data_IF_436617963865
#
_entry.id   IF_436617963865
#
_cell.length_a   1.000
_cell.length_b   1.000
_cell.length_c   1.000
_cell.angle_alpha   90.00
_cell.angle_beta   90.00
_cell.angle_gamma   90.00
#
_symmetry.space_group_name_H-M   'P 1'
#
loop_
_entity.id
_entity.type
_entity.pdbx_description
1 polymer ?
#
# COMPACT_ATOMS: atom_id res chain seq x y z
N UNK A 1 6.24 17.22 15.43
CA UNK A 1 6.92 15.84 14.75
C UNK A 1 5.53 14.96 14.25
N UNK A 2 5.34 14.56 13.46
CA UNK A 2 4.13 13.77 13.19
C UNK A 2 4.38 12.32 13.71
N UNK A 3 3.56 12.66 14.87
CA UNK A 3 3.54 11.20 15.82
C UNK A 3 2.30 9.97 14.98
N UNK A 4 2.56 9.49 13.76
CA UNK A 4 1.98 8.32 12.77
C UNK A 4 2.89 7.66 12.62
N UNK A 5 3.59 7.25 13.06
CA UNK A 5 4.78 5.32 12.31
C UNK A 5 3.94 4.90 12.14
N UNK A 6 4.79 4.61 10.90
CA UNK A 6 4.30 3.33 9.76
C UNK A 6 3.02 1.85 10.66
N UNK A 7 3.52 2.15 12.08
CA UNK A 7 3.49 0.94 13.22
C UNK A 7 1.45 1.50 13.33
N UNK A 8 1.80 2.70 13.52
CA UNK A 8 0.39 3.41 14.13
C UNK A 8 -1.08 3.42 12.98
N UNK A 9 -0.15 3.07 11.47
CA UNK A 9 -0.91 3.30 10.71
C UNK A 9 -1.46 1.95 10.02
N UNK A 10 -0.54 1.15 10.35
CA UNK A 10 -0.80 -0.75 10.41
C UNK A 10 -1.56 -0.94 11.11
N UNK A 11 -1.69 -0.60 12.68
CA UNK A 11 -2.80 -0.80 13.73
C UNK A 11 -3.77 -0.26 13.64
N UNK A 12 -4.06 0.59 13.19
CA UNK A 12 -5.58 1.40 12.09
C UNK A 12 -6.17 0.80 11.63
N UNK A 13 -5.24 0.25 10.31
CA UNK A 13 -5.93 -0.31 9.46
C UNK A 13 -6.11 -1.84 9.85
N UNK A 14 -5.43 -2.51 10.58
CA UNK A 14 -5.59 -3.71 11.47
C UNK A 14 -7.39 -3.64 11.84
N UNK A 15 -7.55 -2.87 13.14
CA UNK A 15 -8.51 -2.76 13.95
C UNK A 15 -9.53 -1.92 12.60
N UNK A 16 -9.50 -1.41 11.59
CA UNK A 16 -10.51 -1.17 10.76
C UNK A 16 -10.89 -2.59 9.78
N UNK A 17 -9.85 -3.29 9.34
CA UNK A 17 -10.14 -4.84 8.76
C UNK A 17 -10.67 -5.83 9.35
N UNK A 18 -10.81 -5.39 11.08
CA UNK A 18 -11.38 -6.19 11.81
C UNK A 18 -12.96 -5.74 12.31
N UNK A 19 -12.74 -4.58 12.27
CA UNK A 19 -14.49 -4.24 12.55
C UNK A 19 -15.48 -3.87 11.29
N UNK A 20 -14.74 -3.37 10.76
CA UNK A 20 -15.76 -3.12 9.07
C UNK A 20 -15.60 -4.16 7.93
N UNK A 21 -14.19 -4.85 8.39
CA UNK A 21 -13.70 -6.37 7.69
C UNK A 21 -13.36 -5.68 5.91
N UNK A 22 -12.47 -6.64 5.96
CA UNK A 22 -11.25 -6.56 4.43
C UNK A 22 -12.24 -6.36 2.96
N UNK A 23 -13.44 -6.77 2.78
CA UNK A 23 -13.88 -6.65 1.76
C UNK A 23 -14.97 -4.95 1.49
N UNK A 24 -14.74 -4.91 3.00
CA UNK A 24 -16.12 -3.23 3.18
C UNK A 24 -15.07 -2.16 3.27
N UNK A 25 -13.88 -2.43 3.76
CA UNK A 25 -12.93 -1.41 4.08
C UNK A 25 -12.70 -0.47 2.95
N UNK A 26 -12.20 -1.23 1.49
CA UNK A 26 -12.09 -0.76 0.25
C UNK A 26 -13.68 0.03 -0.39
N UNK A 27 -14.33 -0.38 0.37
CA UNK A 27 -16.12 0.32 -0.05
C UNK A 27 -15.79 2.13 0.33
N UNK A 28 -15.69 1.16 1.87
CA UNK A 28 -16.11 2.61 2.59
C UNK A 28 -14.81 3.79 2.68
N UNK A 29 -13.85 3.42 1.90
CA UNK A 29 -12.87 4.56 1.62
C UNK A 29 -13.47 5.08 0.51
N UNK A 30 -13.74 4.86 -0.56
CA UNK A 30 -14.06 4.47 -2.30
C UNK A 30 -15.52 6.17 -1.47
N UNK A 31 -16.38 5.34 -1.18
CA UNK A 31 -17.56 6.41 -0.17
C UNK A 31 -17.26 7.28 0.05
N UNK A 32 -16.19 7.78 1.05
CA UNK A 32 -15.88 8.62 1.81
C UNK A 32 -14.74 9.91 0.97
N UNK A 33 -14.14 9.19 0.30
CA UNK A 33 -13.31 10.24 -0.62
C UNK A 33 -14.23 10.26 -1.91
N UNK A 34 -15.18 9.38 -2.18
CA UNK A 34 -16.65 10.34 -3.34
C UNK A 34 -17.29 11.61 -2.87
N UNK A 35 -17.60 11.78 -1.28
CA UNK A 35 -18.19 12.42 -0.81
C UNK A 35 -17.19 13.70 -0.53
N UNK A 36 -15.95 13.57 -0.19
CA UNK A 36 -14.81 14.45 -0.38
C UNK A 36 -14.69 15.16 -1.59
N UNK A 37 -14.24 14.45 -2.55
CA UNK A 37 -14.23 14.87 -3.75
C UNK A 37 -15.24 15.45 -4.46
N UNK A 38 -16.46 15.12 -4.25
CA UNK A 38 -17.57 16.17 -4.38
C UNK A 38 -17.89 17.27 -3.61
N UNK A 39 -17.26 17.82 -1.96
CA UNK A 39 -17.46 18.49 -1.64
C UNK A 39 -16.25 19.79 -2.31
N UNK A 40 -15.23 19.13 -2.11
CA UNK A 40 -14.07 19.82 -3.03
C UNK A 40 -14.30 20.39 -4.20
N UNK A 41 -15.34 19.35 -5.58
CA UNK A 41 -15.36 19.97 -6.50
C UNK A 41 -16.39 21.49 -6.62
N UNK A 42 -17.73 21.30 -5.58
CA UNK A 42 -18.62 21.98 -5.01
C UNK A 42 -17.63 23.16 -4.21
N UNK A 43 -16.72 23.06 -3.64
CA UNK A 43 -15.71 24.25 -3.19
C UNK A 43 -14.61 25.02 -4.08
N UNK A 44 -14.39 24.20 -5.50
CA UNK A 44 -13.64 25.10 -6.52
C UNK A 44 -14.62 25.66 -7.07
N UNK A 45 -16.01 25.32 -7.13
CA UNK A 45 -16.68 26.22 -7.92
C UNK A 45 -17.38 27.33 -7.04
N UNK A 46 -17.30 27.25 -5.45
CA UNK A 46 -17.57 28.43 -4.48
C UNK A 46 -16.37 29.47 -4.49
N UNK A 47 -14.90 28.39 -4.84
CA UNK A 47 -13.12 29.98 -4.76
C UNK A 47 -13.71 30.42 -6.26
N UNK A 48 -14.40 29.54 -7.17
CA UNK A 48 -14.19 30.74 -8.58
C UNK A 48 -15.85 31.90 -7.97
N UNK A 49 -16.33 31.89 -7.25
CA UNK A 49 -17.58 32.96 -6.97
C UNK A 49 -17.08 33.68 -5.60
N UNK A 50 -16.46 33.18 -4.70
CA UNK A 50 -15.86 34.02 -3.57
C UNK A 50 -14.13 34.93 -4.10
N UNK A 51 -13.46 34.27 -5.15
CA UNK A 51 -12.62 35.25 -5.56
C UNK A 51 -13.32 36.74 -5.53
N UNK A 52 -14.65 36.46 -6.77
CA UNK A 52 -14.66 37.96 -7.14
C UNK A 52 -15.21 38.49 -5.53
N UNK A 53 -16.48 38.17 -4.66
CA UNK A 53 -16.26 38.62 -3.62
C UNK A 53 -15.78 38.77 -2.11
N UNK A 54 -14.60 38.33 -2.46
CA UNK A 54 -13.25 37.92 -1.37
C UNK A 54 -12.93 38.82 -1.84
N UNK A 55 -11.88 39.76 -2.93
CA UNK A 55 -11.69 41.27 -3.25
C UNK A 55 -12.84 42.31 -2.65
N UNK A 56 -13.44 42.19 -2.49
CA UNK A 56 -14.34 42.97 -1.55
C UNK A 56 -14.62 42.94 0.02
N UNK A 57 -14.22 41.65 0.51
CA UNK A 57 -14.64 41.35 1.68
C UNK A 57 -13.24 40.67 2.09
N UNK A 58 -12.68 41.20 3.54
CA UNK A 58 -11.73 40.68 4.24
C UNK A 58 -11.74 39.82 4.39
N UNK A 59 -11.13 38.79 3.55
CA UNK A 59 -11.02 37.28 3.98
C UNK A 59 -9.31 36.88 4.19
N UNK A 60 -8.54 38.18 4.69
CA UNK A 60 -7.84 37.74 5.46
C UNK A 60 -7.34 37.42 7.18
N UNK A 61 -8.47 37.84 7.60
CA UNK A 61 -8.85 37.25 9.09
C UNK A 61 -9.24 35.90 9.41
N UNK A 62 -10.27 35.26 8.44
CA UNK A 62 -10.67 33.98 8.69
C UNK A 62 -9.16 33.04 8.17
N UNK A 63 -8.96 33.47 7.35
CA UNK A 63 -7.85 32.72 6.85
C UNK A 63 -6.75 32.59 8.22
N UNK A 64 -6.20 33.86 8.98
CA UNK A 64 -5.77 33.43 10.36
C UNK A 64 -6.32 32.92 11.40
N UNK A 65 -7.92 32.86 11.43
CA UNK A 65 -8.07 31.50 12.22
C UNK A 65 -8.27 30.43 11.85
N UNK A 66 -8.35 30.21 10.96
CA UNK A 66 -8.32 28.84 10.40
C UNK A 66 -6.86 28.19 10.56
N UNK A 67 -6.04 29.57 10.46
CA UNK A 67 -4.06 28.57 10.82
C UNK A 67 -4.09 28.87 12.34
N UNK A 68 -4.96 29.73 13.17
CA UNK A 68 -4.85 29.50 14.52
C UNK A 68 -5.30 28.03 15.08
N UNK A 69 -6.81 27.61 14.15
CA UNK A 69 -7.13 26.56 14.40
C UNK A 69 -6.31 25.27 13.75
N UNK A 70 -5.50 25.09 12.78
CA UNK A 70 -4.47 24.46 12.42
C UNK A 70 -3.46 23.98 13.08
N UNK A 71 -3.13 25.05 14.09
CA UNK A 71 -2.33 25.32 15.04
C UNK A 71 -2.64 24.62 16.62
N UNK A 72 -3.56 24.77 17.14
CA UNK A 72 -4.29 24.47 18.07
C UNK A 72 -3.84 22.69 17.95
N UNK A 73 -2.66 22.11 18.43
CA UNK A 73 -2.14 20.65 17.74
C UNK A 73 -3.29 19.68 19.24
N UNK A 74 -4.34 19.51 17.66
CA UNK A 74 -5.39 18.21 18.03
C UNK A 74 -4.38 17.07 18.71
N UNK A 75 -2.89 17.00 18.40
CA UNK A 75 -2.23 16.16 18.85
C UNK A 75 -1.18 16.18 20.01
N UNK A 76 -1.35 17.57 20.51
CA UNK A 76 -1.25 17.76 21.87
C UNK A 76 -2.36 17.54 22.91
N UNK A 77 -3.67 17.36 22.66
CA UNK A 77 -5.12 17.00 23.48
C UNK A 77 -4.88 15.97 23.83
N UNK A 78 -4.85 14.88 22.26
CA UNK A 78 -4.54 13.79 21.63
C UNK A 78 -3.41 12.63 22.87
N UNK A 79 -2.40 13.22 22.75
CA UNK A 79 -1.28 12.81 23.90
C UNK A 79 -1.57 12.80 25.25
N UNK A 80 -1.96 13.89 25.43
CA UNK A 80 -2.39 14.27 27.04
C UNK A 80 -3.90 13.09 27.45
N UNK A 81 -4.46 12.70 26.12
CA UNK A 81 -5.63 12.25 26.70
C UNK A 81 -5.55 10.57 26.58
N UNK A 82 -4.38 9.94 26.24
CA UNK A 82 -4.29 8.49 25.64
C UNK A 82 -3.00 8.21 26.35
N UNK A 83 -2.11 8.53 26.88
CA UNK A 83 -0.88 8.28 26.98
C UNK A 83 -0.36 9.29 28.66
N UNK A 84 -0.55 9.84 29.37
CA UNK A 84 -0.33 10.86 30.23
C UNK A 84 1.01 10.26 31.09
N UNK A 85 0.82 9.10 31.29
CA UNK A 85 2.21 8.49 32.55
C UNK A 85 3.50 8.04 30.98
N UNK A 86 2.92 8.01 29.74
CA UNK A 86 4.14 7.75 28.97
C UNK A 86 4.33 5.98 29.01
N UNK A 87 3.53 5.16 29.49
CA UNK A 87 3.36 3.50 29.49
C UNK A 87 3.10 3.32 28.04
N UNK A 88 2.54 3.63 27.17
CA UNK A 88 2.37 3.05 26.02
C UNK A 88 3.71 3.30 25.43
N UNK A 89 4.69 4.08 25.46
CA UNK A 89 6.24 4.56 24.52
C UNK A 89 6.85 3.55 24.91
N UNK A 90 6.98 3.45 26.42
CA UNK A 90 7.45 2.14 27.01
C UNK A 90 7.39 0.97 26.34
N UNK A 91 6.11 0.10 26.40
CA UNK A 91 5.74 -0.86 25.42
C UNK A 91 5.68 -0.78 24.32
N UNK A 92 5.89 -0.25 23.33
CA UNK A 92 6.23 0.27 22.04
C UNK A 92 7.76 -0.18 21.63
N UNK A 93 8.34 0.76 22.64
CA UNK A 93 9.94 0.61 22.40
C UNK A 93 10.35 -1.12 22.20
N UNK A 94 9.87 -1.66 23.74
CA UNK A 94 10.08 -3.08 24.35
C UNK A 94 9.70 -3.79 22.94
N UNK A 95 8.42 -3.83 22.06
CA UNK A 95 8.19 -4.56 21.22
C UNK A 95 9.08 -4.47 20.15
N UNK A 96 9.77 -2.95 19.86
CA UNK A 96 9.93 -2.35 18.32
C UNK A 96 11.71 -3.31 18.75
N UNK A 97 12.62 -3.24 20.12
CA UNK A 97 13.75 -3.66 19.76
C UNK A 97 13.02 -5.49 20.12
N UNK A 98 12.77 -6.50 20.47
CA UNK A 98 12.18 -7.32 20.18
C UNK A 98 11.98 -8.12 18.67
N UNK A 99 11.07 -7.08 17.89
CA UNK A 99 11.30 -7.12 16.46
C UNK A 99 12.51 -7.36 15.84
N UNK A 100 12.95 -5.83 16.53
CA UNK A 100 14.50 -5.89 15.63
C UNK A 100 15.49 -7.22 16.06
N UNK A 101 15.09 -7.88 17.13
CA UNK A 101 16.04 -9.05 17.27
C UNK A 101 16.05 -10.19 16.82
N UNK A 102 14.23 -10.33 16.72
CA UNK A 102 13.91 -11.63 15.98
C UNK A 102 14.19 -11.58 14.67
N UNK A 103 14.29 -10.44 13.77
CA UNK A 103 14.40 -9.90 12.24
C UNK A 103 16.18 -9.90 12.22
N UNK A 104 17.49 -9.57 12.81
CA UNK A 104 18.52 -10.11 12.95
C UNK A 104 18.64 -11.59 13.29
N UNK A 105 17.74 -12.26 13.99
CA UNK A 105 17.69 -13.89 14.47
C UNK A 105 17.69 -14.32 13.09
N UNK A 106 16.65 -14.30 12.31
CA UNK A 106 15.76 -15.38 11.18
C UNK A 106 17.44 -15.26 10.29
N UNK A 107 17.54 -16.35 9.98
CA UNK A 107 18.64 -17.78 9.12
C UNK A 107 17.35 -18.29 8.35
N UNK A 108 17.33 -17.80 6.88
CA UNK A 108 16.67 -18.59 6.27
C UNK A 108 16.82 -20.05 6.76
N UNK A 109 15.99 -20.44 6.83
CA UNK A 109 16.48 -22.73 6.61
C UNK A 109 16.91 -23.32 5.40
N UNK A 110 18.16 -23.44 5.54
CA UNK A 110 18.85 -23.76 4.34
C UNK A 110 17.38 -24.79 3.47
N UNK A 111 17.83 -24.58 1.81
CA UNK A 111 16.49 -25.46 1.44
C UNK A 111 17.21 -26.60 1.67
N UNK A 112 16.57 -27.44 2.17
CA UNK A 112 16.10 -28.70 2.52
C UNK A 112 15.98 -29.22 0.65
N UNK A 113 16.76 -29.33 0.22
CA UNK A 113 16.54 -30.23 -0.94
C UNK A 113 15.97 -31.74 -0.71
N UNK A 114 14.76 -32.13 -0.14
CA UNK A 114 14.25 -33.29 0.43
C UNK A 114 13.86 -33.44 -1.66
N UNK A 115 14.78 -34.15 -2.22
CA UNK A 115 14.12 -35.37 -3.02
C UNK A 115 13.56 -35.94 -3.07
N UNK A 116 11.82 -35.76 -3.67
CA UNK A 116 10.60 -36.77 -3.25
C UNK A 116 11.52 -37.77 -4.22
N UNK A 117 11.00 -39.02 -3.77
CA UNK A 117 11.22 -40.59 -4.14
C UNK A 117 10.30 -40.39 -5.32
N UNK A 118 10.76 -40.60 -6.47
CA UNK A 118 10.70 -40.67 -8.11
C UNK A 118 10.20 -39.30 -8.60
N UNK A 119 10.41 -38.66 -9.02
CA UNK A 119 10.53 -37.12 -9.54
C UNK A 119 11.63 -37.68 -10.66
N UNK A 120 10.95 -37.73 -12.27
CA UNK A 120 11.77 -37.99 -13.45
C UNK A 120 12.62 -36.85 -13.49
N UNK A 121 14.24 -36.91 -13.62
CA UNK A 121 15.67 -36.33 -13.97
C UNK A 121 14.88 -34.80 -14.79
N UNK A 122 14.87 -33.60 -14.49
CA UNK A 122 14.87 -32.38 -14.86
C UNK A 122 16.13 -32.32 -16.16
N UNK A 123 15.37 -32.76 -17.02
CA UNK A 123 16.89 -32.56 -18.29
C UNK A 123 16.97 -30.52 -18.51
N UNK A 124 18.27 -30.54 -18.53
CA UNK A 124 18.60 -28.93 -18.28
C UNK A 124 18.49 -28.88 -19.65
N UNK A 125 18.26 -27.16 -19.31
CA UNK A 125 17.73 -26.41 -21.22
C UNK A 125 18.85 -26.39 -22.15
N UNK A 126 19.99 -26.44 -22.01
CA UNK A 126 21.29 -26.87 -23.15
C UNK A 126 21.14 -28.40 -23.66
N UNK A 127 20.29 -29.44 -23.15
CA UNK A 127 20.10 -30.35 -24.29
C UNK A 127 19.36 -30.65 -25.46
N UNK A 128 18.74 -29.35 -25.63
CA UNK A 128 17.41 -29.88 -26.57
C UNK A 128 17.97 -29.15 -27.63
N UNK A 129 19.40 -28.62 -27.68
CA UNK A 129 20.37 -28.25 -29.05
C UNK A 129 20.47 -29.13 -30.05
N UNK A 130 20.67 -30.69 -29.59
CA UNK A 130 21.40 -31.78 -30.73
C UNK A 130 20.67 -32.03 -31.17
N UNK A 131 19.31 -32.16 -31.26
CA UNK A 131 18.60 -32.98 -32.39
C UNK A 131 18.88 -33.14 -33.62
N UNK A 132 18.72 -33.82 -34.65
CA UNK A 132 18.98 -33.30 -36.30
C UNK A 132 18.18 -33.27 -36.87
N UNK A 133 17.88 -32.03 -37.35
CA UNK A 133 15.97 -32.12 -38.27
C UNK A 133 16.00 -32.72 -39.03
N UNK A 134 15.05 -33.65 -39.22
CA UNK A 134 14.79 -34.50 -40.74
C UNK A 134 14.72 -33.27 -41.46
N UNK A 135 15.47 -34.31 -42.56
CA UNK A 135 15.56 -33.65 -44.22
C UNK A 135 14.22 -33.61 -45.00
N UNK A 136 14.02 -32.25 -44.95
CA UNK A 136 12.61 -32.04 -45.56
C UNK A 136 12.86 -32.57 -46.85
N UNK A 137 11.43 -33.45 -47.59
CA UNK A 137 12.07 -34.50 -48.73
C UNK A 137 10.68 -33.33 -49.34
N UNK A 138 10.58 -32.66 -50.34
CA UNK A 138 9.64 -31.82 -51.20
C UNK A 138 8.93 -33.17 -51.99
N UNK A 139 7.56 -33.09 -51.83
CA UNK A 139 5.98 -33.69 -52.53
C UNK A 139 6.97 -33.94 -54.03
N UNK A 140 6.86 -34.40 -54.33
CA UNK A 140 7.61 -34.97 -56.05
C UNK A 140 6.37 -33.95 -56.87
N UNK A 141 7.27 -33.47 -57.76
CA UNK A 141 5.53 -33.01 -58.98
C UNK A 141 5.51 -33.88 -60.07
N UNK A 142 4.63 -34.88 -59.88
CA UNK A 142 4.02 -35.57 -60.73
C UNK A 142 3.24 -35.02 -62.11
N UNK A 143 4.23 -34.33 -62.92
CA UNK A 143 4.09 -34.51 -64.45
C UNK A 143 3.44 -35.49 -64.81
N UNK A 144 1.98 -34.74 -65.14
CA UNK A 144 0.99 -35.21 -65.98
C UNK A 144 0.95 -34.92 -66.94
N UNK A 145 1.45 -35.78 -68.04
CA UNK A 145 1.38 -35.78 -69.73
C UNK A 145 0.20 -36.32 -70.36
N UNK A 146 -0.66 -35.31 -70.76
CA UNK A 146 -1.26 -35.38 -71.88
C UNK A 146 -2.00 -34.21 -72.95
#
# INVERSE_FOLDING_TARGET
MFGFSWGEIGLIMAVALIAIGPKDLPVAIRTVTGLIKKARGMAAEFQGHIDEMMREANLSDVKGEIDKLRRFDFRAAAEETIDPDGSLRASVQEVNDGVSATAASYTPPAPVEEEPPNAPAMIPPDTVRKAPVPAFIPPGTRRWGF
#
